data_IF_205168244001
#
_entry.id   IF_205168244001
#
_cell.length_a   1.000
_cell.length_b   1.000
_cell.length_c   1.000
_cell.angle_alpha   90.00
_cell.angle_beta   90.00
_cell.angle_gamma   90.00
#
_symmetry.space_group_name_H-M   'P 1'
#
loop_
_entity.id
_entity.type
_entity.pdbx_description
1 polymer ?
#
# COMPACT_ATOMS: atom_id res chain seq x y z
N UNK A 1 -7.12 -13.29 7.55
CA UNK A 1 -6.33 -12.84 8.55
C UNK A 1 -6.01 -11.34 8.98
N UNK A 2 -6.23 -11.35 10.28
CA UNK A 2 -6.40 -9.98 10.56
C UNK A 2 -5.39 -9.27 10.63
N UNK A 3 -4.87 -8.31 9.95
CA UNK A 3 -3.62 -7.56 10.01
C UNK A 3 -3.63 -6.34 10.99
N UNK A 4 -2.62 -6.55 12.15
CA UNK A 4 -2.55 -5.65 12.71
C UNK A 4 -1.15 -4.58 12.64
N UNK A 5 -1.45 -3.76 12.50
CA UNK A 5 0.07 -2.21 12.31
C UNK A 5 -0.42 -0.99 12.66
N UNK A 6 0.43 -0.10 12.76
CA UNK A 6 0.42 1.35 13.04
C UNK A 6 -0.09 2.17 12.26
N UNK A 7 -1.18 3.01 12.46
CA UNK A 7 -2.11 3.81 11.77
C UNK A 7 -0.82 4.68 11.36
N UNK A 8 -0.84 5.40 10.18
CA UNK A 8 0.07 6.88 9.65
C UNK A 8 -0.61 7.99 9.69
N UNK A 9 -1.57 7.50 8.75
CA UNK A 9 -2.64 8.83 8.19
C UNK A 9 -3.83 8.55 7.08
N UNK A 10 -4.60 9.58 7.17
CA UNK A 10 -6.16 9.26 6.71
C UNK A 10 -5.50 10.42 5.27
N UNK A 11 -6.00 9.97 4.47
CA UNK A 11 -5.70 10.57 2.96
C UNK A 11 -7.36 10.06 1.96
N UNK A 12 -7.77 10.89 1.39
CA UNK A 12 -8.84 11.28 0.58
C UNK A 12 -8.76 11.08 -0.74
N UNK A 13 -9.42 10.08 -1.20
CA UNK A 13 -9.35 9.32 -2.22
C UNK A 13 -10.24 10.06 -2.92
N UNK A 14 -10.41 10.45 -4.69
CA UNK A 14 -11.34 10.52 -5.42
C UNK A 14 -12.00 11.66 -5.05
N UNK A 15 -11.51 12.60 -4.13
CA UNK A 15 -12.42 13.54 -3.36
C UNK A 15 -13.43 13.49 -2.70
N UNK A 16 -14.06 12.09 -2.35
CA UNK A 16 -14.85 11.59 -1.47
C UNK A 16 -14.39 10.43 -0.53
N UNK A 17 -14.08 9.83 -0.76
CA UNK A 17 -13.46 8.70 0.32
C UNK A 17 -12.48 9.06 1.17
N UNK A 18 -12.56 8.79 2.08
CA UNK A 18 -11.80 8.77 3.47
C UNK A 18 -10.94 7.07 3.65
N UNK A 19 -9.51 7.25 3.65
CA UNK A 19 -8.95 5.87 3.88
C UNK A 19 -7.86 6.42 4.89
N UNK A 20 -7.41 5.21 5.68
CA UNK A 20 -6.43 5.23 6.61
C UNK A 20 -5.50 4.28 6.28
N UNK A 21 -4.18 5.07 5.63
CA UNK A 21 -3.08 4.62 5.31
C UNK A 21 -2.67 3.93 6.51
N UNK A 22 -2.71 2.26 6.44
CA UNK A 22 -1.56 2.10 7.59
C UNK A 22 -0.35 1.08 7.32
N UNK A 23 0.42 0.88 8.06
CA UNK A 23 1.70 -0.21 7.94
C UNK A 23 1.47 -1.14 8.51
N UNK A 24 1.80 -2.65 8.17
CA UNK A 24 1.64 -3.82 8.86
C UNK A 24 2.62 -3.92 9.77
N UNK A 25 2.74 -4.35 11.19
CA UNK A 25 3.32 -4.72 12.26
C UNK A 25 4.75 -5.35 12.11
N UNK A 26 4.84 -6.00 10.79
CA UNK A 26 5.73 -6.56 10.38
C UNK A 26 5.56 -6.44 9.14
N UNK A 27 6.81 -5.87 8.51
CA UNK A 27 6.71 -5.90 6.93
C UNK A 27 7.76 -6.15 6.47
N UNK A 28 7.65 -6.88 4.97
CA UNK A 28 9.01 -7.21 3.88
C UNK A 28 10.15 -5.89 3.67
N UNK A 29 10.89 -6.05 3.60
CA UNK A 29 12.20 -4.98 3.31
C UNK A 29 13.09 -6.16 2.65
N UNK A 30 13.90 -5.81 1.39
CA UNK A 30 14.48 -6.84 1.08
C UNK A 30 14.85 -8.28 0.95
N UNK A 31 13.48 -8.61 0.82
CA UNK A 31 13.16 -10.32 1.14
C UNK A 31 13.09 -10.26 2.75
N UNK A 32 13.48 -9.39 3.61
CA UNK A 32 13.37 -9.95 4.73
C UNK A 32 12.03 -9.79 5.85
N UNK A 33 11.56 -10.10 6.44
CA UNK A 33 10.55 -10.25 7.56
C UNK A 33 10.75 -8.91 8.42
N UNK A 34 11.06 -8.04 8.23
CA UNK A 34 11.26 -7.07 9.85
C UNK A 34 10.09 -6.24 10.78
N UNK A 35 9.80 -6.67 12.22
CA UNK A 35 9.19 -5.54 12.60
C UNK A 35 9.50 -4.20 12.35
N UNK A 36 7.86 -3.62 12.51
CA UNK A 36 8.02 -2.26 11.81
C UNK A 36 8.76 -1.27 13.21
N UNK A 37 8.89 -1.84 14.20
CA UNK A 37 9.89 -0.96 15.07
C UNK A 37 11.22 -0.72 15.00
N UNK A 38 11.83 -2.01 13.81
CA UNK A 38 12.86 -2.02 13.48
C UNK A 38 13.33 -1.68 12.06
N UNK A 39 12.05 -0.80 11.51
CA UNK A 39 12.25 0.23 10.53
C UNK A 39 12.91 1.07 10.71
N UNK A 40 14.23 2.20 9.61
CA UNK A 40 14.61 3.13 10.20
C UNK A 40 13.36 4.27 9.67
N UNK A 41 12.70 5.10 10.23
CA UNK A 41 11.41 5.90 10.23
C UNK A 41 11.34 6.52 8.90
N UNK A 42 12.74 7.25 8.90
CA UNK A 42 12.72 7.60 7.32
C UNK A 42 12.42 6.56 5.95
N UNK A 43 12.74 5.48 5.93
CA UNK A 43 12.34 4.73 5.34
C UNK A 43 10.42 4.44 5.07
N UNK A 44 10.53 4.16 6.47
CA UNK A 44 8.92 3.97 6.40
C UNK A 44 7.88 5.69 6.08
N UNK A 45 8.64 6.79 6.17
CA UNK A 45 7.87 7.43 5.96
C UNK A 45 8.18 8.07 4.75
N UNK A 46 9.33 7.90 3.55
CA UNK A 46 9.08 7.90 2.51
C UNK A 46 8.12 6.90 1.76
N UNK A 47 8.26 5.47 2.45
CA UNK A 47 7.12 4.65 1.82
C UNK A 47 5.88 5.06 2.02
N UNK A 48 5.61 5.66 3.33
CA UNK A 48 3.85 6.26 3.62
C UNK A 48 3.31 7.14 2.29
N UNK A 49 4.50 8.12 2.13
CA UNK A 49 4.38 9.43 1.45
C UNK A 49 3.79 8.92 0.02
N UNK A 50 4.61 7.98 -0.28
CA UNK A 50 4.77 7.59 -2.10
C UNK A 50 3.31 7.18 -1.95
N UNK A 51 3.08 6.26 -1.51
CA UNK A 51 1.56 5.75 -1.47
C UNK A 51 0.13 6.77 -1.57
N UNK A 52 0.45 7.69 -0.45
CA UNK A 52 0.28 9.12 -0.71
C UNK A 52 -0.13 9.56 -1.68
N UNK A 53 0.74 9.73 -2.50
CA UNK A 53 0.82 10.02 -3.85
C UNK A 53 -0.11 9.43 -5.27
N UNK A 54 0.30 8.35 -4.97
CA UNK A 54 0.15 7.20 -6.27
C UNK A 54 -1.80 7.01 -5.82
N UNK A 55 -1.83 6.91 -4.19
CA UNK A 55 -3.71 6.77 -4.35
C UNK A 55 -4.10 8.19 -4.16
N UNK A 56 -3.74 9.29 -4.16
CA UNK A 56 -4.55 10.50 -4.25
C UNK A 56 -4.19 11.04 -5.60
N UNK A 57 -3.31 11.19 -6.31
CA UNK A 57 -2.87 12.13 -7.09
C UNK A 57 -2.63 11.38 -8.76
N UNK A 58 -2.54 9.86 -8.76
CA UNK A 58 -1.86 9.42 -9.58
C UNK A 58 -3.45 7.94 -10.09
N UNK A 59 -4.07 8.04 -8.99
CA UNK A 59 -5.68 7.84 -9.94
C UNK A 59 -5.72 5.91 -10.21
N UNK A 60 -4.83 5.37 -8.91
CA UNK A 60 -4.33 4.29 -9.28
C UNK A 60 -5.53 3.23 -9.76
N UNK A 61 -6.65 3.08 -8.41
CA UNK A 61 -7.59 2.79 -8.39
C UNK A 61 -8.51 3.93 -9.04
N UNK A 62 -9.45 2.44 -9.77
CA UNK A 62 -11.24 3.71 -10.10
C UNK A 62 -12.05 3.89 -9.18
N UNK A 63 -13.03 4.85 -9.93
CA UNK A 63 -13.76 5.20 -8.94
C UNK A 63 -14.53 4.63 -8.07
N UNK A 64 -15.04 3.54 -8.45
CA UNK A 64 -15.83 2.32 -8.27
C UNK A 64 -14.99 1.60 -6.36
N UNK A 65 -13.71 1.35 -7.10
CA UNK A 65 -12.43 0.50 -6.42
C UNK A 65 -12.15 1.49 -5.19
N UNK A 66 -12.12 3.37 -5.48
CA UNK A 66 -11.85 3.71 -4.71
C UNK A 66 -12.78 4.30 -3.37
N UNK A 67 -13.88 3.96 -3.87
CA UNK A 67 -15.35 4.30 -3.01
C UNK A 67 -15.39 2.46 -2.20
N UNK A 68 -15.34 1.76 -2.61
CA UNK A 68 -15.44 0.83 -2.05
C UNK A 68 -14.10 0.51 -0.72
N UNK A 69 -12.53 0.90 -1.07
CA UNK A 69 -11.64 0.81 0.09
C UNK A 69 -11.94 1.97 1.12
N UNK A 70 -11.72 1.27 2.14
CA UNK A 70 -11.97 2.09 3.70
C UNK A 70 -10.59 1.98 4.70
N UNK A 71 -9.45 0.87 4.25
CA UNK A 71 -7.96 0.83 4.40
C UNK A 71 -7.17 0.35 3.98
N UNK A 72 -5.82 0.25 3.64
CA UNK A 72 -4.51 0.54 3.14
C UNK A 72 -3.58 0.17 3.72
N UNK A 73 -3.12 -1.17 3.51
CA UNK A 73 -1.99 -1.71 4.25
C UNK A 73 -0.57 -1.47 3.99
N UNK A 74 -0.04 -1.09 3.61
CA UNK A 74 1.89 -1.23 3.65
C UNK A 74 2.18 -2.38 4.06
N UNK A 75 2.30 -3.72 3.28
CA UNK A 75 2.73 -4.89 3.73
C UNK A 75 4.18 -5.21 3.08
N UNK A 76 5.01 -4.66 2.17
CA UNK A 76 6.26 -4.61 2.13
C UNK A 76 7.10 -3.32 1.92
N UNK A 77 7.98 -2.23 2.03
CA UNK A 77 8.51 -1.16 2.24
C UNK A 77 9.38 -1.28 0.62
N UNK A 78 10.11 -0.21 0.10
CA UNK A 78 10.49 -0.13 -0.41
C UNK A 78 11.44 -0.75 -1.14
N UNK A 79 11.63 -1.53 -2.17
CA UNK A 79 12.61 -2.87 -2.33
C UNK A 79 12.93 -2.90 -3.81
N UNK A 80 14.25 -3.47 -4.42
CA UNK A 80 14.15 -4.07 -5.45
C UNK A 80 13.75 -5.61 -5.23
N UNK A 81 13.85 -6.87 -6.24
CA UNK A 81 14.18 -7.81 -5.72
C UNK A 81 14.60 -8.59 -7.31
N UNK A 82 15.19 -9.38 -7.64
CA UNK A 82 15.86 -10.13 -8.54
C UNK A 82 14.87 -10.35 -9.83
N UNK A 83 13.95 -10.56 -9.58
CA UNK A 83 13.07 -10.78 -10.58
C UNK A 83 12.33 -9.34 -10.93
N UNK A 84 12.18 -7.97 -10.64
CA UNK A 84 11.70 -6.94 -10.19
C UNK A 84 12.43 -5.51 -9.58
N UNK A 85 13.35 -5.42 -11.02
CA UNK A 85 14.53 -4.39 -10.25
C UNK A 85 14.05 -2.99 -10.19
N UNK A 86 12.67 -2.71 -10.47
CA UNK A 86 11.81 -1.91 -9.94
C UNK A 86 11.56 -2.05 -8.53
N UNK A 87 12.24 -0.09 -8.01
CA UNK A 87 12.06 -0.27 -6.61
C UNK A 87 10.50 0.13 -6.21
N UNK A 88 9.82 -0.80 -5.79
CA UNK A 88 8.21 -0.81 -4.86
C UNK A 88 7.99 -1.24 -3.57
N UNK A 89 7.21 -0.57 -3.30
CA UNK A 89 6.94 -1.47 -2.03
C UNK A 89 5.50 -1.79 -2.28
N UNK A 90 4.69 -2.73 -1.49
CA UNK A 90 3.24 -3.57 -1.44
C UNK A 90 2.36 -3.28 -1.03
N UNK A 91 1.08 -2.67 -0.99
CA UNK A 91 0.16 -2.11 -1.22
C UNK A 91 -1.37 -3.08 -0.47
N UNK A 92 -1.80 -2.97 0.37
CA UNK A 92 -2.79 -4.16 0.04
C UNK A 92 -4.63 -2.89 0.57
N UNK A 93 -5.41 -3.28 -0.68
CA UNK A 93 -6.63 -2.18 -0.39
C UNK A 93 -7.87 -3.19 0.00
N UNK A 94 -8.47 -2.42 1.20
CA UNK A 94 -9.20 -3.27 1.80
C UNK A 94 -10.95 -2.68 2.06
N UNK A 95 -11.48 -3.76 2.02
CA UNK A 95 -12.83 -3.21 2.26
C UNK A 95 -13.07 -2.81 3.29
N UNK A 96 -15.19 -2.70 4.06
CA UNK A 96 -15.70 -2.35 4.73
C UNK A 96 -15.90 -3.84 5.79
N UNK A 97 -15.37 -4.92 5.11
CA UNK A 97 -15.41 -6.43 5.56
C UNK A 97 -14.17 -6.84 5.67
N UNK A 98 -13.14 -6.07 6.04
CA UNK A 98 -11.97 -6.62 6.18
C UNK A 98 -11.44 -7.36 4.63
N UNK A 99 -11.67 -7.20 3.63
CA UNK A 99 -11.29 -8.13 2.56
C UNK A 99 -10.06 -7.47 1.60
N UNK A 100 -9.52 -7.92 1.82
CA UNK A 100 -8.29 -7.44 0.33
C UNK A 100 -9.07 -8.05 -1.04
N UNK A 101 -9.34 -6.78 -1.67
CA UNK A 101 -9.63 -6.94 -3.00
C UNK A 101 -9.01 -6.49 -4.03
N UNK A 102 -8.06 -5.76 -3.99
CA UNK A 102 -7.01 -5.13 -4.74
C UNK A 102 -5.57 -5.07 -3.86
N UNK A 103 -4.27 -5.35 -4.80
CA UNK A 103 -3.05 -5.23 -4.04
C UNK A 103 -2.22 -3.99 -5.35
N UNK A 104 -1.62 -3.43 -4.95
CA UNK A 104 -0.86 -2.47 -5.34
C UNK A 104 0.54 -2.34 -5.19
N UNK A 105 1.29 -2.28 -6.76
CA UNK A 105 2.85 -2.28 -6.75
C UNK A 105 2.92 -0.98 -6.27
N UNK A 106 2.87 -0.34 -5.08
CA UNK A 106 3.28 1.50 -5.33
C UNK A 106 5.33 1.71 -5.80
N UNK A 107 5.57 1.62 -7.13
CA UNK A 107 6.66 2.55 -7.63
C UNK A 107 7.20 3.99 -7.58
N UNK A 108 8.44 4.51 -7.77
CA UNK A 108 8.94 5.53 -7.95
C UNK A 108 8.54 6.30 -9.47
N UNK A 109 8.17 5.07 -10.45
CA UNK A 109 7.37 5.52 -11.70
C UNK A 109 6.16 5.52 -12.37
N UNK A 110 5.55 6.18 -12.30
CA UNK A 110 4.20 6.26 -12.41
C UNK A 110 3.97 5.19 -13.72
N UNK A 111 4.65 5.11 -14.77
CA UNK A 111 4.29 4.51 -15.78
C UNK A 111 4.42 2.94 -15.11
N UNK A 112 4.94 2.73 -14.46
CA UNK A 112 5.38 1.55 -13.98
C UNK A 112 4.17 0.40 -12.57
N UNK A 113 3.49 1.62 -12.63
CA UNK A 113 2.27 1.33 -11.04
C UNK A 113 1.11 0.11 -11.92
N UNK A 114 1.63 -0.83 -10.65
CA UNK A 114 0.96 -2.43 -10.98
C UNK A 114 -0.48 -2.78 -10.30
N UNK A 115 -1.59 -2.76 -10.58
CA UNK A 115 -2.75 -3.64 -9.53
C UNK A 115 -2.99 -4.32 -9.66
N UNK A 116 -2.60 -5.75 -9.05
CA UNK A 116 -2.79 -6.74 -8.69
C UNK A 116 -4.00 -7.16 -8.51
N UNK A 117 -4.92 -7.31 -9.12
CA UNK A 117 -6.02 -7.77 -9.10
C UNK A 117 -6.55 -9.35 -8.33
N UNK A 118 -6.70 -9.41 -7.09
CA UNK A 118 -6.91 -10.80 -6.56
C UNK A 118 -8.52 -11.53 -7.52
N UNK A 119 -8.10 -12.61 -7.93
CA UNK A 119 -9.06 -13.15 -8.72
C UNK A 119 -9.88 -13.74 -7.47
N UNK A 120 -11.14 -13.41 -7.68
CA UNK A 120 -11.97 -13.86 -6.48
C UNK A 120 -12.08 -15.86 -6.70
N UNK A 121 -11.75 -16.45 -6.01
CA UNK A 121 -12.10 -18.03 -5.62
C UNK A 121 -13.57 -17.56 -4.20
#
# INVERSE_FOLDING_TARGET
>A
MQLIGQFQKSVRLHSKQVVDILVASRVQHRGVWRPIEAIDPKLLSAAVNQVEEVLVHKSVLSPTEAERAQKVWITSLMHTSDKDKLTHCTVEVVDGKDVVYAKLHVTEDPGEQQVARGTRR
#
